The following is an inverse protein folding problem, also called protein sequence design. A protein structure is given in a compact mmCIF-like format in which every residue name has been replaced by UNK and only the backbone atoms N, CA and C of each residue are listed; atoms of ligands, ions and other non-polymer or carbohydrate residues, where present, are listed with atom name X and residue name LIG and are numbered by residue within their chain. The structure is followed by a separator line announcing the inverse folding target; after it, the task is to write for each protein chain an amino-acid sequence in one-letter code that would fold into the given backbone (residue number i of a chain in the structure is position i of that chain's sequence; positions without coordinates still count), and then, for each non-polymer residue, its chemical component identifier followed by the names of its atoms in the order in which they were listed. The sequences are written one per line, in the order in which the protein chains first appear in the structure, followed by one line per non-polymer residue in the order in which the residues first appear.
data_IF_633052935572
#
_entry.id   IF_633052935572
#
_cell.length_a   1.000
_cell.length_b   1.000
_cell.length_c   1.000
_cell.angle_alpha   90.00
_cell.angle_beta   90.00
_cell.angle_gamma   90.00
#
_symmetry.space_group_name_H-M   'P 1'
#
loop_
_entity.id
_entity.type
_entity.pdbx_description
1 polymer ?
2 non-polymer ?
3 water ?
#
# COMPACT_ATOMS: atom_id res chain seq x y z
N UNK A 21 -7.87 -6.11 27.98
CA UNK A 21 -6.65 -5.48 28.51
C UNK A 21 -6.65 -3.93 28.32
N UNK A 22 -5.50 -3.26 28.64
CA UNK A 22 -5.31 -1.80 28.56
C UNK A 22 -3.84 -1.46 28.33
N UNK A 23 -3.56 -0.23 27.87
CA UNK A 23 -2.19 0.26 27.68
C UNK A 23 -2.08 1.77 27.74
N UNK A 24 -0.90 2.26 28.15
CA UNK A 24 -0.63 3.67 28.24
C UNK A 24 0.41 4.06 27.22
N UNK A 25 0.17 5.19 26.55
CA UNK A 25 1.04 5.78 25.53
C UNK A 25 1.05 7.31 25.82
N UNK A 26 2.22 7.84 26.22
CA UNK A 26 2.44 9.26 26.60
C UNK A 26 1.36 9.76 27.60
N UNK A 27 1.23 9.04 28.72
CA UNK A 27 0.27 9.32 29.80
C UNK A 27 -1.18 9.00 29.47
N UNK A 28 -1.52 8.83 28.17
CA UNK A 28 -2.87 8.54 27.70
C UNK A 28 -3.17 7.05 27.71
N UNK A 29 -4.32 6.67 28.32
CA UNK A 29 -4.75 5.28 28.48
C UNK A 29 -5.76 4.90 27.41
N UNK A 30 -5.53 3.73 26.81
CA UNK A 30 -6.36 3.15 25.76
C UNK A 30 -6.75 1.75 26.17
N UNK A 31 -7.99 1.36 25.91
CA UNK A 31 -8.52 0.04 26.23
C UNK A 31 -8.55 -0.80 24.95
N UNK A 32 -7.96 -2.02 24.98
CA UNK A 32 -7.92 -2.94 23.84
C UNK A 32 -9.29 -3.58 23.56
N UNK A 33 -9.96 -3.12 22.49
CA UNK A 33 -11.27 -3.58 22.03
C UNK A 33 -11.18 -4.88 21.21
N UNK A 34 -10.05 -5.09 20.49
CA UNK A 34 -9.77 -6.23 19.59
C UNK A 34 -8.33 -6.12 19.06
N UNK A 35 -7.80 -7.21 18.51
CA UNK A 35 -6.47 -7.16 17.91
C UNK A 35 -6.63 -7.23 16.39
N UNK A 36 -6.39 -6.10 15.73
CA UNK A 36 -6.51 -6.01 14.27
C UNK A 36 -5.52 -6.81 13.43
N UNK A 37 -4.25 -6.81 13.84
CA UNK A 37 -3.22 -7.50 13.08
C UNK A 37 -2.17 -8.24 13.87
N UNK A 38 -1.51 -9.18 13.19
CA UNK A 38 -0.47 -9.99 13.81
C UNK A 38 0.78 -9.92 12.94
N UNK A 39 1.90 -9.60 13.57
CA UNK A 39 3.17 -9.49 12.91
C UNK A 39 4.14 -10.28 13.75
N UNK A 40 5.24 -10.73 13.17
CA UNK A 40 6.18 -11.51 13.94
C UNK A 40 6.68 -10.69 15.12
N UNK A 41 7.00 -9.44 14.86
CA UNK A 41 7.47 -8.56 15.92
C UNK A 41 6.44 -7.48 16.30
N UNK A 42 5.32 -7.45 15.60
CA UNK A 42 4.30 -6.45 15.89
C UNK A 42 2.85 -6.92 15.82
N UNK A 43 2.00 -6.21 16.54
CA UNK A 43 0.57 -6.49 16.60
C UNK A 43 -0.17 -5.16 16.46
N UNK A 44 -1.36 -5.17 15.87
CA UNK A 44 -2.15 -3.93 15.70
C UNK A 44 -3.40 -4.12 16.53
N UNK A 45 -3.72 -3.17 17.41
CA UNK A 45 -4.92 -3.27 18.23
C UNK A 45 -5.93 -2.20 17.92
N UNK A 46 -7.21 -2.57 17.94
CA UNK A 46 -8.31 -1.62 17.79
C UNK A 46 -8.56 -1.15 19.23
N UNK A 47 -8.35 0.13 19.52
CA UNK A 47 -8.50 0.62 20.88
C UNK A 47 -9.35 1.88 21.06
N UNK A 48 -9.85 2.07 22.27
CA UNK A 48 -10.68 3.20 22.62
C UNK A 48 -10.05 4.03 23.74
N UNK A 49 -10.04 5.34 23.57
CA UNK A 49 -9.49 6.27 24.55
C UNK A 49 -10.47 6.60 25.67
N UNK A 50 -10.03 7.48 26.57
CA UNK A 50 -10.84 7.91 27.70
C UNK A 50 -12.12 8.57 27.20
N UNK A 51 -11.99 9.26 26.08
CA UNK A 51 -13.10 9.96 25.44
C UNK A 51 -13.91 8.96 24.60
N UNK A 52 -13.51 7.70 24.65
CA UNK A 52 -14.17 6.64 23.90
C UNK A 52 -14.08 6.79 22.38
N UNK A 53 -12.92 7.26 21.93
CA UNK A 53 -12.67 7.44 20.51
C UNK A 53 -11.74 6.33 20.02
N UNK A 54 -12.14 5.64 18.96
CA UNK A 54 -11.36 4.54 18.40
C UNK A 54 -10.03 4.94 17.74
N UNK A 55 -9.01 4.11 17.96
CA UNK A 55 -7.68 4.32 17.40
C UNK A 55 -7.00 2.98 17.18
N UNK A 56 -5.96 2.95 16.36
CA UNK A 56 -5.23 1.71 16.15
C UNK A 56 -3.83 1.89 16.72
N UNK A 57 -3.40 1.01 17.64
CA UNK A 57 -2.05 1.05 18.21
C UNK A 57 -1.18 -0.09 17.64
N UNK A 58 -0.14 0.26 16.85
CA UNK A 58 0.77 -0.76 16.32
C UNK A 58 1.84 -0.92 17.37
N UNK A 59 1.85 -2.09 18.04
CA UNK A 59 2.86 -2.40 19.04
C UNK A 59 4.00 -3.21 18.41
N UNK A 60 5.21 -2.71 18.51
CA UNK A 60 6.38 -3.41 17.99
C UNK A 60 7.29 -3.74 19.16
N UNK A 61 7.55 -5.01 19.41
CA UNK A 61 8.44 -5.42 20.48
C UNK A 61 9.88 -5.29 20.00
N UNK A 62 10.71 -4.62 20.80
CA UNK A 62 12.11 -4.41 20.46
C UNK A 62 13.09 -5.29 21.23
N UNK A 63 12.57 -6.32 21.88
CA UNK A 63 13.42 -7.19 22.69
C UNK A 63 14.51 -7.89 21.89
N UNK A 64 14.20 -8.35 20.69
CA UNK A 64 15.20 -9.02 19.87
C UNK A 64 15.24 -8.43 18.47
N UNK A 65 15.75 -7.21 18.37
CA UNK A 65 15.84 -6.52 17.09
C UNK A 65 17.25 -6.04 16.77
N UNK A 66 17.69 -6.31 15.55
CA UNK A 66 19.01 -5.89 15.10
C UNK A 66 19.04 -4.38 14.91
N UNK A 67 20.22 -3.79 14.98
CA UNK A 67 20.35 -2.35 14.82
C UNK A 67 19.89 -1.90 13.45
N UNK A 68 20.20 -2.69 12.42
CA UNK A 68 19.78 -2.34 11.08
C UNK A 68 18.26 -2.28 11.03
N UNK A 69 17.62 -3.24 11.66
CA UNK A 69 16.16 -3.30 11.71
C UNK A 69 15.61 -2.09 12.44
N UNK A 70 16.29 -1.70 13.52
CA UNK A 70 15.87 -0.56 14.32
C UNK A 70 15.87 0.71 13.50
N UNK A 71 16.89 0.86 12.66
CA UNK A 71 17.01 2.04 11.82
C UNK A 71 15.84 2.15 10.86
N UNK A 72 15.41 1.03 10.31
CA UNK A 72 14.30 1.03 9.36
C UNK A 72 13.02 1.55 10.00
N UNK A 73 12.75 1.11 11.22
CA UNK A 73 11.55 1.55 11.93
C UNK A 73 11.59 3.05 12.20
N UNK A 74 12.77 3.54 12.55
CA UNK A 74 12.96 4.95 12.83
C UNK A 74 12.72 5.76 11.58
N UNK A 75 13.14 5.22 10.42
CA UNK A 75 12.93 5.83 9.11
C UNK A 75 11.45 5.88 8.70
N UNK A 76 10.73 4.76 8.86
CA UNK A 76 9.31 4.70 8.58
C UNK A 76 8.46 5.61 9.51
N UNK A 77 8.84 5.76 10.78
CA UNK A 77 8.15 6.62 11.75
C UNK A 77 8.35 8.09 11.32
N UNK A 78 9.61 8.50 11.08
CA UNK A 78 9.98 9.85 10.60
C UNK A 78 9.21 10.22 9.33
N UNK A 79 9.03 9.23 8.43
CA UNK A 79 8.32 9.42 7.18
C UNK A 79 6.86 9.65 7.46
N UNK A 80 6.20 8.77 8.25
CA UNK A 80 4.82 8.99 8.67
C UNK A 80 4.60 10.36 9.32
N UNK A 81 5.61 10.87 10.05
CA UNK A 81 5.55 12.17 10.71
C UNK A 81 5.49 13.32 9.72
N UNK A 82 6.56 13.54 8.88
CA UNK A 82 6.62 14.67 7.93
C UNK A 82 5.44 14.69 6.95
N UNK A 83 5.14 13.56 6.33
CA UNK A 83 4.08 13.52 5.33
C UNK A 83 2.73 13.98 5.87
N UNK A 84 2.45 13.68 7.12
CA UNK A 84 1.17 14.04 7.75
C UNK A 84 0.68 15.39 7.21
N UNK A 85 1.50 16.45 7.38
CA UNK A 85 1.20 17.79 6.90
C UNK A 85 0.88 17.85 5.37
N UNK A 86 1.67 17.15 4.58
CA UNK A 86 1.50 17.13 3.14
C UNK A 86 0.22 16.52 2.58
N UNK A 87 -0.26 15.45 3.21
CA UNK A 87 -1.44 14.76 2.67
C UNK A 87 -2.20 14.04 3.75
N UNK A 88 -3.50 13.86 3.50
CA UNK A 88 -4.42 13.11 4.34
C UNK A 88 -4.65 11.74 3.68
N UNK A 89 -3.92 11.45 2.62
CA UNK A 89 -4.01 10.16 1.94
C UNK A 89 -3.09 9.15 2.61
N UNK A 90 -2.37 9.62 3.63
CA UNK A 90 -1.47 8.81 4.42
C UNK A 90 -2.15 8.66 5.76
N UNK A 91 -2.11 7.46 6.33
CA UNK A 91 -2.77 7.24 7.60
C UNK A 91 -2.23 8.20 8.65
N UNK A 92 -3.13 8.75 9.45
CA UNK A 92 -2.77 9.73 10.48
C UNK A 92 -2.12 9.03 11.66
N UNK A 93 -0.98 9.54 12.10
CA UNK A 93 -0.28 9.00 13.25
C UNK A 93 -0.36 10.08 14.31
N UNK A 94 -1.29 9.92 15.24
CA UNK A 94 -1.49 10.90 16.31
C UNK A 94 -0.37 11.03 17.34
N UNK A 95 0.18 9.91 17.77
CA UNK A 95 1.24 9.92 18.78
C UNK A 95 2.09 8.66 18.72
N UNK A 96 3.26 8.72 19.33
CA UNK A 96 4.17 7.57 19.35
C UNK A 96 4.99 7.54 20.65
N UNK A 97 5.44 6.34 21.07
CA UNK A 97 6.21 6.11 22.29
C UNK A 97 7.21 5.02 21.98
N UNK A 98 8.49 5.39 21.98
CA UNK A 98 9.57 4.47 21.66
C UNK A 98 10.56 4.27 22.79
N UNK A 99 10.87 3.02 23.05
CA UNK A 99 11.80 2.62 24.08
C UNK A 99 12.64 1.50 23.51
N UNK A 100 13.70 1.13 24.20
CA UNK A 100 14.57 0.07 23.74
C UNK A 100 13.77 -1.22 23.61
N UNK A 101 12.84 -1.42 24.54
CA UNK A 101 12.03 -2.63 24.58
C UNK A 101 10.84 -2.63 23.61
N UNK A 102 10.27 -1.47 23.31
CA UNK A 102 9.09 -1.46 22.46
C UNK A 102 8.78 -0.14 21.77
N UNK A 103 7.93 -0.24 20.76
CA UNK A 103 7.46 0.92 20.02
C UNK A 103 5.93 0.90 20.03
N UNK A 104 5.33 2.02 20.39
CA UNK A 104 3.88 2.13 20.43
C UNK A 104 3.49 3.24 19.46
N UNK A 105 2.53 3.01 18.58
CA UNK A 105 2.17 4.08 17.64
C UNK A 105 0.68 4.28 17.62
N UNK A 106 0.20 5.49 17.93
CA UNK A 106 -1.22 5.81 17.94
C UNK A 106 -1.65 6.33 16.56
N UNK A 107 -2.38 5.50 15.82
CA UNK A 107 -2.85 5.84 14.49
C UNK A 107 -4.38 5.84 14.42
N UNK A 108 -4.94 6.34 13.30
CA UNK A 108 -6.39 6.32 13.12
C UNK A 108 -6.84 4.90 12.77
N UNK A 109 -8.09 4.58 13.10
CA UNK A 109 -8.59 3.25 12.84
C UNK A 109 -9.40 3.21 11.56
N UNK A 110 -8.94 2.36 10.63
CA UNK A 110 -9.59 2.14 9.36
C UNK A 110 -10.62 1.02 9.42
N UNK A 111 -11.53 1.00 8.47
CA UNK A 111 -12.52 -0.06 8.45
C UNK A 111 -11.89 -1.41 8.12
N UNK A 112 -11.04 -1.44 7.09
CA UNK A 112 -10.36 -2.66 6.67
C UNK A 112 -9.23 -2.39 5.67
N UNK A 113 -8.34 -3.37 5.48
CA UNK A 113 -7.25 -3.25 4.52
C UNK A 113 -7.81 -3.47 3.12
N UNK A 114 -7.13 -2.99 2.08
CA UNK A 114 -7.65 -3.18 0.73
C UNK A 114 -7.61 -4.65 0.24
N UNK A 115 -6.61 -5.44 0.68
CA UNK A 115 -6.48 -6.83 0.25
C UNK A 115 -7.60 -7.69 0.82
N UNK A 116 -7.84 -7.57 2.15
CA UNK A 116 -8.90 -8.30 2.85
C UNK A 116 -10.24 -7.96 2.24
N UNK A 117 -10.44 -6.67 1.97
CA UNK A 117 -11.66 -6.18 1.36
C UNK A 117 -11.89 -6.70 -0.06
N UNK A 118 -10.81 -6.74 -0.84
CA UNK A 118 -10.91 -7.21 -2.22
C UNK A 118 -11.33 -8.66 -2.31
N UNK A 119 -10.79 -9.49 -1.44
CA UNK A 119 -11.12 -10.91 -1.42
C UNK A 119 -12.60 -11.08 -1.08
N UNK A 120 -13.08 -10.27 -0.15
CA UNK A 120 -14.46 -10.31 0.30
C UNK A 120 -15.50 -10.00 -0.79
N UNK A 121 -15.20 -9.02 -1.63
CA UNK A 121 -16.16 -8.65 -2.68
C UNK A 121 -15.81 -9.17 -4.07
N UNK A 122 -16.71 -9.96 -4.63
CA UNK A 122 -16.55 -10.52 -5.97
C UNK A 122 -16.53 -9.46 -7.08
N UNK A 123 -17.41 -8.47 -6.96
CA UNK A 123 -17.51 -7.41 -7.95
C UNK A 123 -17.39 -6.03 -7.33
N UNK A 124 -16.66 -5.14 -7.99
CA UNK A 124 -16.45 -3.79 -7.50
C UNK A 124 -17.06 -2.73 -8.40
N UNK A 125 -17.76 -1.78 -7.80
CA UNK A 125 -18.40 -0.70 -8.54
C UNK A 125 -17.37 0.12 -9.28
N UNK A 126 -17.69 0.52 -10.50
CA UNK A 126 -16.75 1.31 -11.32
C UNK A 126 -16.42 2.63 -10.64
N UNK A 127 -17.42 3.24 -10.01
CA UNK A 127 -17.22 4.51 -9.33
C UNK A 127 -16.28 4.37 -8.15
N UNK A 128 -16.44 3.29 -7.39
CA UNK A 128 -15.60 3.05 -6.22
C UNK A 128 -14.15 2.83 -6.63
N UNK A 129 -13.95 2.10 -7.71
CA UNK A 129 -12.63 1.81 -8.25
C UNK A 129 -11.92 3.10 -8.68
N UNK A 130 -12.68 4.03 -9.25
CA UNK A 130 -12.14 5.31 -9.69
C UNK A 130 -11.73 6.13 -8.45
N UNK A 131 -12.57 6.13 -7.42
CA UNK A 131 -12.28 6.85 -6.17
C UNK A 131 -11.08 6.30 -5.41
N UNK A 132 -11.00 4.97 -5.31
CA UNK A 132 -9.88 4.28 -4.69
C UNK A 132 -8.59 4.52 -5.46
N UNK A 133 -8.66 4.45 -6.80
CA UNK A 133 -7.53 4.73 -7.68
C UNK A 133 -6.97 6.12 -7.50
N UNK A 134 -7.82 7.17 -7.49
CA UNK A 134 -7.37 8.55 -7.31
C UNK A 134 -6.73 8.77 -5.95
N UNK A 135 -7.23 8.06 -4.93
CA UNK A 135 -6.67 8.07 -3.59
C UNK A 135 -5.28 7.42 -3.52
N UNK A 136 -5.15 6.25 -4.16
CA UNK A 136 -3.85 5.55 -4.25
C UNK A 136 -2.81 6.41 -4.92
N UNK A 137 -3.09 6.91 -6.13
CA UNK A 137 -2.22 7.82 -6.88
C UNK A 137 -1.76 9.03 -6.02
N UNK A 138 -2.71 9.80 -5.42
CA UNK A 138 -2.45 10.97 -4.58
C UNK A 138 -1.48 10.68 -3.40
N UNK A 139 -1.63 9.52 -2.76
CA UNK A 139 -0.79 9.05 -1.65
C UNK A 139 0.64 8.66 -2.10
N UNK A 140 0.72 7.83 -3.14
CA UNK A 140 1.99 7.38 -3.68
C UNK A 140 2.77 8.57 -4.22
N UNK A 141 2.04 9.51 -4.80
CA UNK A 141 2.64 10.70 -5.36
C UNK A 141 3.35 11.49 -4.26
N UNK A 142 2.73 11.56 -3.09
CA UNK A 142 3.32 12.30 -1.97
C UNK A 142 4.64 11.71 -1.50
N UNK A 143 4.71 10.38 -1.43
CA UNK A 143 5.92 9.68 -1.01
C UNK A 143 7.04 9.96 -1.99
N UNK A 144 6.70 9.97 -3.27
CA UNK A 144 7.63 10.24 -4.35
C UNK A 144 8.22 11.63 -4.27
N UNK A 145 7.40 12.60 -3.85
CA UNK A 145 7.84 13.98 -3.75
C UNK A 145 9.01 14.10 -2.79
N UNK A 146 8.95 13.35 -1.70
CA UNK A 146 9.99 13.39 -0.69
C UNK A 146 11.15 12.46 -1.05
N UNK A 147 11.01 11.75 -2.17
CA UNK A 147 12.03 10.82 -2.64
C UNK A 147 11.88 9.37 -2.21
N UNK A 148 10.72 9.01 -1.71
CA UNK A 148 10.49 7.64 -1.25
C UNK A 148 9.83 6.76 -2.30
N UNK A 149 10.43 5.61 -2.57
CA UNK A 149 9.86 4.68 -3.53
C UNK A 149 9.54 3.42 -2.72
N UNK A 150 8.26 3.05 -2.65
CA UNK A 150 7.91 1.88 -1.87
C UNK A 150 8.54 0.61 -2.45
N UNK A 151 8.36 0.42 -3.74
CA UNK A 151 8.93 -0.71 -4.46
C UNK A 151 8.28 -2.04 -4.08
N UNK A 152 7.32 -1.99 -3.17
CA UNK A 152 6.64 -3.20 -2.72
C UNK A 152 5.13 -3.02 -2.61
N UNK A 153 4.55 -2.20 -3.48
CA UNK A 153 3.12 -1.96 -3.40
C UNK A 153 2.27 -3.21 -3.64
N UNK A 154 1.27 -3.37 -2.77
CA UNK A 154 0.33 -4.47 -2.80
C UNK A 154 -0.90 -3.91 -2.12
N UNK A 155 -2.06 -4.52 -2.28
CA UNK A 155 -3.25 -3.94 -1.67
C UNK A 155 -3.16 -3.76 -0.15
N UNK A 156 -2.47 -4.67 0.54
CA UNK A 156 -2.34 -4.61 2.00
C UNK A 156 -1.70 -3.34 2.57
N UNK A 157 -1.03 -2.58 1.71
CA UNK A 157 -0.34 -1.35 2.08
C UNK A 157 -1.37 -0.22 2.16
N UNK A 158 -2.61 -0.52 1.72
CA UNK A 158 -3.73 0.42 1.69
C UNK A 158 -4.77 0.08 2.73
N UNK A 159 -5.53 1.10 3.15
CA UNK A 159 -6.54 0.94 4.18
C UNK A 159 -7.75 1.81 3.90
N UNK A 160 -8.96 1.20 3.92
CA UNK A 160 -10.20 1.95 3.73
C UNK A 160 -10.50 2.64 5.06
N UNK A 161 -10.54 3.98 5.06
CA UNK A 161 -10.89 4.80 6.23
C UNK A 161 -12.06 5.66 5.78
N UNK A 162 -13.29 5.12 5.94
CA UNK A 162 -14.56 5.74 5.57
C UNK A 162 -14.55 6.31 4.11
N UNK A 163 -14.63 5.38 3.14
CA UNK A 163 -14.66 5.67 1.72
C UNK A 163 -13.39 6.20 1.08
N UNK A 164 -12.37 6.46 1.89
CA UNK A 164 -11.07 6.96 1.47
C UNK A 164 -10.05 5.88 1.61
N UNK A 165 -9.17 5.73 0.62
CA UNK A 165 -8.07 4.77 0.76
C UNK A 165 -6.84 5.53 1.24
N UNK A 166 -6.17 5.02 2.26
CA UNK A 166 -4.95 5.63 2.79
C UNK A 166 -3.75 4.68 2.69
N UNK A 167 -2.52 5.22 2.65
CA UNK A 167 -1.31 4.40 2.61
C UNK A 167 -0.82 4.21 4.02
N UNK A 168 -0.66 2.94 4.45
CA UNK A 168 -0.19 2.53 5.78
C UNK A 168 1.34 2.65 5.92
N UNK A 169 2.10 2.06 5.01
CA UNK A 169 3.55 2.04 5.12
C UNK A 169 4.31 2.26 3.82
N UNK A 170 5.56 2.66 3.97
CA UNK A 170 6.45 2.90 2.84
C UNK A 170 7.24 1.64 2.50
N UNK A 171 6.94 0.57 3.23
CA UNK A 171 7.55 -0.72 3.02
C UNK A 171 8.82 -1.01 3.79
N UNK A 172 9.37 -0.01 4.47
CA UNK A 172 10.58 -0.21 5.25
C UNK A 172 10.34 -1.18 6.42
N UNK A 173 9.22 -0.99 7.10
CA UNK A 173 8.83 -1.84 8.23
C UNK A 173 8.20 -3.15 7.77
N UNK A 174 8.21 -4.15 8.62
CA UNK A 174 7.62 -5.44 8.29
C UNK A 174 6.10 -5.39 8.11
N UNK A 175 5.63 -6.08 7.08
CA UNK A 175 4.20 -6.15 6.76
C UNK A 175 3.44 -7.12 7.67
N UNK A 176 2.11 -6.98 7.73
CA UNK A 176 1.32 -7.87 8.57
C UNK A 176 0.09 -8.52 7.91
N UNK A 177 -0.38 -9.62 8.52
CA UNK A 177 -1.54 -10.39 8.09
C UNK A 177 -2.77 -9.93 8.90
N UNK A 190 4.48 -13.99 1.48
CA UNK A 190 4.01 -12.82 0.74
C UNK A 190 4.06 -12.95 -0.78
N UNK A 191 3.26 -12.10 -1.49
CA UNK A 191 3.08 -12.09 -2.96
C UNK A 191 4.26 -11.52 -3.79
N UNK A 192 4.24 -11.87 -5.08
CA UNK A 192 5.25 -11.53 -6.08
C UNK A 192 4.57 -10.94 -7.32
N UNK A 193 3.22 -11.05 -7.38
CA UNK A 193 2.38 -10.62 -8.50
C UNK A 193 2.36 -9.13 -8.81
N UNK A 194 2.92 -8.29 -7.91
CA UNK A 194 2.87 -6.84 -8.11
C UNK A 194 4.26 -6.23 -8.42
N UNK A 195 5.25 -7.13 -8.58
CA UNK A 195 6.66 -6.83 -8.82
C UNK A 195 6.95 -6.32 -10.22
N UNK A 196 7.75 -5.23 -10.33
CA UNK A 196 8.04 -4.64 -11.66
C UNK A 196 9.22 -5.29 -12.37
N UNK A 197 9.19 -5.40 -13.71
CA UNK A 197 10.30 -6.06 -14.42
C UNK A 197 11.70 -5.54 -14.11
N UNK A 198 11.82 -4.23 -13.84
CA UNK A 198 13.10 -3.56 -13.53
C UNK A 198 13.71 -4.00 -12.18
N UNK A 199 12.86 -4.48 -11.24
CA UNK A 199 13.33 -4.97 -9.94
C UNK A 199 14.06 -6.28 -10.14
N UNK A 200 13.44 -7.20 -10.91
CA UNK A 200 13.88 -8.54 -11.30
C UNK A 200 15.07 -8.46 -12.28
N UNK A 201 15.09 -7.43 -13.13
CA UNK A 201 16.17 -7.27 -14.10
C UNK A 201 17.49 -6.87 -13.43
N UNK A 202 17.40 -6.07 -12.38
CA UNK A 202 18.59 -5.63 -11.66
C UNK A 202 19.33 -6.81 -11.08
N UNK A 203 18.58 -7.77 -10.54
CA UNK A 203 19.16 -8.97 -9.95
C UNK A 203 20.26 -9.54 -10.84
N UNK A 215 17.28 1.05 -12.96
CA UNK A 215 16.93 0.48 -11.66
C UNK A 215 15.55 0.95 -11.20
N UNK A 216 15.32 0.87 -9.89
CA UNK A 216 14.05 1.28 -9.31
C UNK A 216 13.84 2.78 -9.47
N UNK A 217 12.59 3.16 -9.73
CA UNK A 217 12.21 4.56 -9.91
C UNK A 217 10.75 4.70 -9.54
N UNK A 218 10.28 5.94 -9.39
CA UNK A 218 8.86 6.14 -9.02
C UNK A 218 7.95 5.42 -10.01
N UNK A 219 8.46 5.18 -11.23
CA UNK A 219 7.82 4.43 -12.32
C UNK A 219 7.58 2.95 -11.90
N UNK A 220 8.42 2.41 -10.98
CA UNK A 220 8.32 1.04 -10.44
C UNK A 220 7.06 0.91 -9.61
N UNK A 221 6.69 1.99 -8.91
CA UNK A 221 5.46 2.04 -8.13
C UNK A 221 4.24 2.06 -9.03
N UNK A 222 4.35 2.67 -10.24
CA UNK A 222 3.30 2.72 -11.26
C UNK A 222 2.94 1.27 -11.69
N UNK A 223 3.96 0.44 -12.01
CA UNK A 223 3.76 -0.95 -12.36
C UNK A 223 2.90 -1.67 -11.33
N UNK A 224 3.29 -1.62 -10.05
CA UNK A 224 2.64 -2.27 -8.90
C UNK A 224 1.19 -1.82 -8.71
N UNK A 225 0.92 -0.50 -8.92
CA UNK A 225 -0.41 0.12 -8.87
C UNK A 225 -1.29 -0.37 -10.02
N UNK A 226 -0.71 -0.45 -11.22
CA UNK A 226 -1.39 -0.92 -12.42
C UNK A 226 -1.87 -2.35 -12.27
N UNK A 227 -1.10 -3.13 -11.50
CA UNK A 227 -1.47 -4.51 -11.23
C UNK A 227 -2.70 -4.53 -10.33
N UNK A 228 -2.70 -3.64 -9.34
CA UNK A 228 -3.80 -3.54 -8.39
C UNK A 228 -5.07 -3.13 -9.12
N UNK A 229 -4.93 -2.13 -9.99
CA UNK A 229 -6.04 -1.65 -10.77
C UNK A 229 -6.50 -2.74 -11.71
N UNK A 230 -5.53 -3.45 -12.27
CA UNK A 230 -5.83 -4.54 -13.23
C UNK A 230 -6.63 -5.63 -12.53
N UNK A 231 -6.35 -5.82 -11.24
CA UNK A 231 -7.02 -6.75 -10.37
C UNK A 231 -8.48 -6.31 -10.10
N UNK A 232 -8.77 -4.99 -10.02
CA UNK A 232 -10.13 -4.48 -9.75
C UNK A 232 -10.94 -4.31 -11.01
N UNK A 233 -10.26 -4.55 -12.12
CA UNK A 233 -10.87 -4.45 -13.44
C UNK A 233 -11.09 -5.84 -14.04
N UNK A 234 -10.15 -6.74 -13.81
CA UNK A 234 -10.26 -8.10 -14.34
C UNK A 234 -10.46 -9.19 -13.27
N UNK A 235 -10.27 -8.84 -12.00
CA UNK A 235 -10.44 -9.77 -10.88
C UNK A 235 -9.26 -10.68 -10.64
N UNK A 236 -8.14 -10.41 -11.33
CA UNK A 236 -6.90 -11.20 -11.24
C UNK A 236 -5.74 -10.31 -11.63
N UNK A 237 -4.54 -10.57 -11.06
CA UNK A 237 -3.32 -9.80 -11.37
C UNK A 237 -2.75 -10.25 -12.73
N UNK A 238 -1.99 -9.39 -13.47
CA UNK A 238 -1.55 -9.77 -14.82
C UNK A 238 -0.90 -11.15 -14.97
N UNK A 239 -0.21 -11.67 -13.94
CA UNK A 239 0.50 -12.95 -14.09
C UNK A 239 0.06 -14.07 -13.09
N UNK A 240 -1.03 -13.84 -12.31
CA UNK A 240 -1.61 -14.81 -11.37
C UNK A 240 -1.74 -16.22 -11.96
N UNK A 241 -2.08 -16.31 -13.28
CA UNK A 241 -2.27 -17.52 -14.11
C UNK A 241 -1.03 -18.45 -14.24
N UNK A 242 0.17 -17.96 -13.88
CA UNK A 242 1.39 -18.76 -13.92
C UNK A 242 1.65 -19.36 -12.52
N UNK A 243 1.74 -20.70 -12.46
CA UNK A 243 1.93 -21.42 -11.21
C UNK A 243 3.34 -21.22 -10.65
N UNK A 244 4.37 -21.65 -11.42
CA UNK A 244 5.79 -21.60 -11.08
C UNK A 244 6.26 -20.16 -10.93
N UNK A 245 6.68 -19.79 -9.71
CA UNK A 245 7.12 -18.43 -9.35
C UNK A 245 8.36 -18.03 -10.12
N UNK A 246 9.16 -19.01 -10.54
CA UNK A 246 10.36 -18.77 -11.34
C UNK A 246 9.89 -18.34 -12.75
N UNK A 247 8.97 -19.13 -13.34
CA UNK A 247 8.37 -18.90 -14.65
C UNK A 247 7.62 -17.58 -14.67
N UNK A 248 6.97 -17.25 -13.54
CA UNK A 248 6.22 -16.02 -13.33
C UNK A 248 7.18 -14.82 -13.43
N UNK A 249 8.34 -14.89 -12.74
CA UNK A 249 9.32 -13.81 -12.83
C UNK A 249 9.80 -13.63 -14.26
N UNK A 250 9.98 -14.75 -14.98
CA UNK A 250 10.35 -14.78 -16.40
C UNK A 250 9.28 -14.13 -17.26
N UNK A 251 8.01 -14.43 -16.94
CA UNK A 251 6.82 -13.88 -17.62
C UNK A 251 6.75 -12.37 -17.43
N UNK A 252 7.05 -11.87 -16.21
CA UNK A 252 7.07 -10.44 -15.87
C UNK A 252 8.15 -9.73 -16.68
N UNK A 253 9.29 -10.39 -16.91
CA UNK A 253 10.40 -9.74 -17.61
C UNK A 253 10.45 -10.07 -19.13
N UNK A 254 9.64 -10.99 -19.63
CA UNK A 254 9.70 -11.29 -21.05
C UNK A 254 8.96 -10.29 -21.93
N UNK A 255 9.67 -9.65 -22.83
CA UNK A 255 9.04 -8.69 -23.75
C UNK A 255 8.04 -9.43 -24.64
N UNK A 256 8.43 -10.63 -25.06
CA UNK A 256 7.61 -11.46 -25.93
C UNK A 256 6.29 -11.85 -25.29
N UNK A 257 6.30 -12.17 -24.01
CA UNK A 257 5.06 -12.53 -23.35
C UNK A 257 4.19 -11.29 -23.44
N UNK A 258 2.92 -11.48 -23.80
CA UNK A 258 2.01 -10.35 -23.94
C UNK A 258 0.86 -10.42 -22.95
N UNK A 259 0.68 -9.32 -22.21
CA UNK A 259 -0.39 -9.25 -21.23
C UNK A 259 -1.74 -9.18 -21.92
N UNK A 260 -2.72 -9.86 -21.35
CA UNK A 260 -4.08 -9.88 -21.89
C UNK A 260 -4.87 -8.66 -21.41
N UNK A 261 -5.43 -7.90 -22.33
CA UNK A 261 -6.27 -6.77 -21.99
C UNK A 261 -7.65 -6.94 -22.64
N UNK A 262 -8.55 -7.79 -22.06
CA UNK A 262 -9.88 -7.97 -22.66
C UNK A 262 -10.69 -6.68 -22.78
N UNK A 263 -11.56 -6.63 -23.78
CA UNK A 263 -12.45 -5.50 -24.06
C UNK A 263 -13.40 -5.20 -22.90
N UNK A 264 -13.46 -3.92 -22.51
CA UNK A 264 -14.28 -3.42 -21.39
C UNK A 264 -15.06 -2.13 -21.75
N UNK A 265 -16.19 -1.89 -21.13
CA UNK A 265 -16.95 -0.68 -21.46
C UNK A 265 -16.16 0.61 -21.27
N UNK A 266 -15.34 0.71 -20.24
CA UNK A 266 -14.56 1.91 -19.99
C UNK A 266 -13.27 1.93 -20.78
N UNK A 267 -13.27 2.64 -21.90
CA UNK A 267 -12.08 2.73 -22.74
C UNK A 267 -10.93 3.40 -21.99
N UNK A 268 -11.25 4.44 -21.23
CA UNK A 268 -10.25 5.17 -20.49
C UNK A 268 -9.58 4.25 -19.47
N UNK A 269 -10.37 3.41 -18.82
CA UNK A 269 -9.85 2.49 -17.83
C UNK A 269 -8.88 1.52 -18.50
N UNK A 270 -9.25 1.05 -19.68
CA UNK A 270 -8.42 0.13 -20.42
C UNK A 270 -7.12 0.81 -20.79
N UNK A 271 -7.20 2.08 -21.17
CA UNK A 271 -6.04 2.85 -21.55
C UNK A 271 -5.05 3.02 -20.40
N UNK A 272 -5.58 3.26 -19.20
CA UNK A 272 -4.72 3.45 -18.04
C UNK A 272 -3.91 2.20 -17.72
N UNK A 273 -4.54 1.04 -17.81
CA UNK A 273 -3.86 -0.20 -17.53
C UNK A 273 -2.73 -0.40 -18.53
N UNK A 274 -3.10 -0.38 -19.80
CA UNK A 274 -2.12 -0.56 -20.88
C UNK A 274 -0.88 0.31 -20.65
N UNK A 275 -1.08 1.60 -20.28
CA UNK A 275 -0.05 2.62 -20.03
C UNK A 275 0.84 2.35 -18.78
N UNK A 276 0.25 1.71 -17.72
CA UNK A 276 0.89 1.34 -16.44
C UNK A 276 1.76 0.10 -16.56
N UNK A 277 1.32 -0.87 -17.38
CA UNK A 277 1.98 -2.16 -17.49
C UNK A 277 2.94 -2.29 -18.71
N UNK A 278 3.55 -1.15 -19.15
CA UNK A 278 4.55 -1.13 -20.20
C UNK A 278 5.83 -1.56 -19.50
N UNK A 279 6.38 -2.74 -19.87
CA UNK A 279 7.61 -3.32 -19.29
C UNK A 279 8.77 -2.36 -19.20
N UNK A 280 8.94 -1.46 -20.20
CA UNK A 280 10.01 -0.47 -20.18
C UNK A 280 9.60 0.76 -19.35
N UNK A 281 10.25 1.03 -18.19
CA UNK A 281 9.83 2.17 -17.35
C UNK A 281 9.91 3.54 -18.01
N UNK A 282 10.86 3.74 -18.95
CA UNK A 282 11.04 4.99 -19.69
C UNK A 282 9.82 5.22 -20.60
N UNK A 283 9.22 4.10 -21.10
CA UNK A 283 8.01 4.06 -21.92
C UNK A 283 6.74 4.07 -21.01
N UNK A 284 6.89 3.73 -19.71
CA UNK A 284 5.80 3.69 -18.71
C UNK A 284 5.33 5.11 -18.34
N UNK A 285 4.02 5.24 -18.03
CA UNK A 285 3.38 6.49 -17.62
C UNK A 285 3.82 6.87 -16.20
N UNK A 286 3.77 8.17 -15.87
CA UNK A 286 4.16 8.64 -14.56
C UNK A 286 2.93 8.93 -13.70
N UNK A 287 3.12 9.06 -12.39
CA UNK A 287 2.02 9.35 -11.48
C UNK A 287 1.40 10.71 -11.78
N UNK A 288 2.23 11.71 -12.03
CA UNK A 288 1.72 13.05 -12.32
C UNK A 288 0.87 13.04 -13.58
N UNK A 289 1.32 12.30 -14.58
CA UNK A 289 0.60 12.14 -15.84
C UNK A 289 -0.68 11.37 -15.59
N UNK A 290 -0.61 10.35 -14.75
CA UNK A 290 -1.79 9.52 -14.43
C UNK A 290 -2.87 10.37 -13.74
N UNK A 291 -2.45 11.43 -13.03
CA UNK A 291 -3.34 12.35 -12.33
C UNK A 291 -4.06 13.32 -13.29
N UNK A 292 -3.58 13.40 -14.53
CA UNK A 292 -4.11 14.27 -15.59
C UNK A 292 -4.83 13.44 -16.65
N UNK A 293 -4.99 12.15 -16.36
CA UNK A 293 -5.66 11.20 -17.24
C UNK A 293 -7.18 11.37 -17.25
N UNK A 294 -7.81 10.97 -18.34
CA UNK A 294 -9.26 11.09 -18.44
C UNK A 294 -10.00 10.24 -17.41
N UNK A 295 -9.48 9.05 -17.15
CA UNK A 295 -10.07 8.10 -16.21
C UNK A 295 -10.20 8.62 -14.78
N UNK A 296 -9.16 9.28 -14.30
CA UNK A 296 -9.14 9.82 -12.94
C UNK A 296 -9.93 11.16 -12.85
N UNK A 297 -10.15 11.80 -13.99
CA UNK A 297 -10.83 13.09 -14.03
C UNK A 297 -12.21 13.09 -14.69
N UNK A 298 -12.43 12.15 -15.61
CA UNK A 298 -13.72 12.09 -16.30
C UNK A 298 -14.48 10.80 -15.99
N UNK A 299 -15.74 10.95 -15.61
CA UNK A 299 -16.59 9.82 -15.30
C UNK A 299 -17.43 9.40 -16.50
X LIG B 1 -4.73 -6.36 9.01
X LIG B 1 -7.90 -4.56 8.90
X LIG B 1 -8.98 -5.20 9.51
X LIG B 1 -11.31 -3.03 12.27
X LIG B 1 -8.58 -7.26 8.32
X LIG B 1 -9.34 -6.50 9.26
X LIG B 1 -7.61 -3.25 9.22
X LIG B 1 -9.75 -4.54 10.44
X LIG B 1 -9.46 -3.22 10.76
X LIG B 1 -10.17 -2.46 11.65
X LIG B 1 -8.39 -2.58 10.16
X LIG B 1 -8.11 -1.27 10.54
X LIG B 1 -6.87 -0.73 10.66
X LIG B 1 -6.80 0.54 11.10
X LIG B 1 -5.60 1.03 11.25
X LIG B 1 -4.41 0.33 10.97
X LIG B 1 -3.10 0.85 11.10
X LIG B 1 -2.04 0.06 10.77
X LIG B 1 -2.16 -1.19 10.32
X LIG B 1 -3.37 -1.72 10.18
X LIG B 1 -4.60 -0.99 10.50
X LIG B 1 -5.84 -1.52 10.34
X LIG B 1 -3.38 -3.07 9.68
X LIG B 1 -2.38 -3.74 8.96
X LIG B 1 -2.73 -4.97 8.64
X LIG B 1 -3.99 -5.11 9.16
X LIG B 1 -4.40 -4.00 9.78
#
# INVERSE_FOLDING_TARGET
MHHHHHHSSGVDLGTENLYFQSMSVKGRIYSILKQIGSGGSSKVFQVLNEKKQIYAIKYVNLEEADNQTLDSYRNEIAYLNKLQQHSDKIIRLYDYEITDQYIYMVMECGNIDLNSWLKKKKSIDPWERKSYWKNMLEAVHTIHQHGIVHSDLKPANFLIVDGMLKLIDFGIANQMQPDTTSVVKDSQVGTVNYMPPEAIKDMSSSRENGKSKSKISPKSDVWSLGCILYYMTYGKTPFQQIINQISKLHAIIDPNHEIEFPDIPEKDLQDVLKCCLKRDPKQRISIPELLAHPYVQIQTHPVNQMAKGTTEE
5O7 C10 C13 C14 C17 C18 O1 C12 C15 C16 O C11 N5 C N1 C3 C2 C4 C5 N2 C6 C1 N C7 C9 N4 N3 C8
#
